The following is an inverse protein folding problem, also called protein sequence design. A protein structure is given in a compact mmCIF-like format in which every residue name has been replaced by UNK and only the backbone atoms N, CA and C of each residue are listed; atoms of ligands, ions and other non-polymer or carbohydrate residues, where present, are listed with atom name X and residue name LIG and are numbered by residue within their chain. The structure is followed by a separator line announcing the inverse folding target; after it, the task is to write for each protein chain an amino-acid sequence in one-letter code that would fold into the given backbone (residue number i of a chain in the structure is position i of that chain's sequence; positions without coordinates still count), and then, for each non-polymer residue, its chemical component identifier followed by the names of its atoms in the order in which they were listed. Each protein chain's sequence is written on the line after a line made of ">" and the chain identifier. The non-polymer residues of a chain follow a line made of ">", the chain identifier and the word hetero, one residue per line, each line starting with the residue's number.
data_IF_990274545472
#
_entry.id   IF_990274545472
#
_cell.length_a   1.000
_cell.length_b   1.000
_cell.length_c   1.000
_cell.angle_alpha   90.00
_cell.angle_beta   90.00
_cell.angle_gamma   90.00
#
_symmetry.space_group_name_H-M   'P 1'
#
loop_
_entity.id
_entity.type
_entity.pdbx_description
1 polymer ?
#
# COMPACT_ATOMS: atom_id res chain seq x y z
N UNK A 1 3.35 -24.41 -0.10
CA UNK A 1 2.54 -23.54 0.40
C UNK A 1 3.66 -22.47 1.20
N UNK A 2 2.55 -21.05 0.65
CA UNK A 2 3.44 -20.17 1.21
C UNK A 2 3.09 -19.44 2.91
N UNK A 3 4.44 -19.32 3.63
CA UNK A 3 4.12 -18.78 4.70
C UNK A 3 3.44 -17.58 4.78
N UNK A 4 2.49 -17.01 5.41
CA UNK A 4 2.42 -15.81 5.67
C UNK A 4 2.25 -15.07 7.34
N UNK A 5 3.08 -16.09 7.87
CA UNK A 5 2.94 -15.70 9.39
C UNK A 5 4.07 -13.75 9.48
N UNK A 6 4.17 -13.60 8.65
CA UNK A 6 5.07 -12.56 8.72
C UNK A 6 4.91 -11.75 7.17
N UNK A 7 4.07 -10.88 7.67
CA UNK A 7 2.87 -10.16 6.15
C UNK A 7 2.97 -8.88 6.48
N UNK A 8 3.23 -8.20 5.62
CA UNK A 8 2.88 -6.23 5.57
C UNK A 8 1.57 -6.43 4.50
N UNK A 9 0.58 -5.58 5.12
CA UNK A 9 -0.57 -5.55 4.10
C UNK A 9 -0.45 -3.52 4.21
N UNK A 10 -0.29 -3.18 2.93
CA UNK A 10 0.72 -2.01 2.68
C UNK A 10 -0.82 -0.92 1.85
N UNK A 11 -1.05 -0.15 2.52
CA UNK A 11 -1.67 1.25 1.35
C UNK A 11 -0.92 1.62 0.26
N UNK A 12 -1.08 1.96 -1.06
CA UNK A 12 -0.57 2.78 -2.27
C UNK A 12 -0.99 4.13 -1.87
N UNK A 13 -1.81 4.65 -1.92
CA UNK A 13 -2.05 6.28 -2.59
C UNK A 13 -1.75 7.10 -1.15
N UNK A 14 -0.86 8.06 -1.03
CA UNK A 14 0.22 8.48 0.49
C UNK A 14 0.61 7.64 1.25
N UNK A 15 1.38 6.48 0.92
CA UNK A 15 1.88 5.90 1.89
C UNK A 15 2.59 4.78 0.64
N UNK A 16 2.93 4.53 -0.24
CA UNK A 16 4.28 4.34 -1.08
C UNK A 16 4.27 5.13 -1.55
N UNK A 17 3.55 6.07 -2.46
CA UNK A 17 3.47 6.69 -3.63
C UNK A 17 2.77 8.01 -2.55
N UNK A 18 3.69 9.36 -3.22
CA UNK A 18 2.19 10.94 -2.59
C UNK A 18 0.89 10.56 -3.30
N UNK A 19 0.19 11.15 -2.93
CA UNK A 19 -1.34 11.73 -3.61
C UNK A 19 -0.91 12.50 -4.38
N UNK A 20 -1.92 11.71 -5.50
CA UNK A 20 -1.84 12.37 -7.09
C UNK A 20 -2.50 14.18 -6.91
N UNK A 21 -1.71 14.82 -7.83
CA UNK A 21 -2.59 15.98 -7.54
C UNK A 21 -3.59 16.17 -8.38
N UNK A 22 -4.38 16.89 -8.89
CA UNK A 22 -5.46 17.95 -9.87
C UNK A 22 -4.75 17.19 -10.94
N UNK A 23 -3.51 18.03 -11.28
CA UNK A 23 -2.86 18.28 -12.45
C UNK A 23 -1.75 16.81 -13.02
N UNK A 24 -1.99 16.00 -12.19
CA UNK A 24 -1.19 15.16 -12.55
C UNK A 24 -1.73 13.51 -13.27
N UNK A 25 -1.69 12.58 -13.96
CA UNK A 25 -1.90 11.19 -13.97
C UNK A 25 -1.17 10.50 -13.22
N UNK A 26 -1.92 9.25 -12.77
CA UNK A 26 -1.16 8.21 -11.69
C UNK A 26 0.03 7.55 -12.34
N UNK A 27 0.22 7.49 -13.03
CA UNK A 27 1.80 7.14 -13.85
C UNK A 27 3.08 8.25 -13.79
N UNK A 28 2.43 9.62 -13.33
CA UNK A 28 3.41 10.80 -12.58
C UNK A 28 3.41 10.95 -11.87
N UNK A 29 2.57 10.17 -10.84
CA UNK A 29 2.96 10.04 -9.21
C UNK A 29 4.42 10.15 -8.80
N UNK A 30 5.37 10.42 -7.78
CA UNK A 30 6.31 10.01 -7.59
C UNK A 30 6.13 9.27 -5.95
N UNK A 31 7.03 8.25 -6.17
CA UNK A 31 6.84 7.30 -5.06
C UNK A 31 7.35 7.93 -3.71
N UNK A 32 7.83 7.57 -2.95
CA UNK A 32 7.60 8.03 -1.59
C UNK A 32 9.24 7.22 -0.21
N UNK A 33 10.10 7.95 -1.36
CA UNK A 33 11.41 6.80 -0.89
C UNK A 33 11.40 6.54 0.60
N UNK A 34 11.47 6.71 1.62
CA UNK A 34 11.59 6.29 2.76
C UNK A 34 10.85 4.90 3.19
N UNK A 35 9.38 5.08 2.50
CA UNK A 35 8.56 3.82 2.57
C UNK A 35 8.98 2.99 1.77
N UNK A 36 9.43 3.22 0.57
CA UNK A 36 9.93 1.62 -0.63
C UNK A 36 11.27 1.30 -0.15
N UNK A 37 12.15 1.92 0.02
CA UNK A 37 13.33 1.51 0.88
C UNK A 37 13.09 0.53 2.58
N UNK A 38 12.19 1.21 3.26
CA UNK A 38 12.18 0.32 4.17
C UNK A 38 11.16 -0.83 3.94
N UNK A 39 10.28 -0.94 2.81
CA UNK A 39 9.44 -1.89 2.73
C UNK A 39 10.83 -3.07 1.84
N UNK A 40 11.59 -2.08 1.25
CA UNK A 40 12.51 -3.70 0.60
C UNK A 40 13.83 -3.90 1.69
N UNK A 41 13.78 -3.12 2.85
CA UNK A 41 14.97 -3.74 3.89
C UNK A 41 13.97 -4.92 4.65
N UNK A 42 12.34 -4.91 4.82
CA UNK A 42 11.29 -6.24 5.05
C UNK A 42 11.25 -6.87 4.64
N UNK A 43 11.30 -6.66 3.14
CA UNK A 43 11.30 -7.92 2.28
C UNK A 43 12.53 -9.08 2.05
N UNK A 44 13.94 -7.85 2.48
CA UNK A 44 15.08 -9.34 2.49
C UNK A 44 15.19 -9.73 3.22
N UNK A 45 14.30 -9.40 4.94
CA UNK A 45 13.92 -10.21 6.16
C UNK A 45 13.23 -10.91 5.74
N UNK A 46 13.05 -11.28 4.35
CA UNK A 46 11.34 -12.24 4.36
C UNK A 46 10.31 -12.22 4.52
N UNK A 47 9.60 -11.02 4.79
CA UNK A 47 8.25 -10.57 4.75
C UNK A 47 7.39 -10.92 3.28
N UNK A 48 6.39 -11.32 3.41
CA UNK A 48 5.45 -11.13 2.41
C UNK A 48 4.60 -9.74 2.17
N UNK A 49 4.49 -9.21 0.96
CA UNK A 49 4.17 -8.42 1.35
C UNK A 49 2.69 -8.22 0.17
N UNK A 50 1.74 -7.87 0.17
CA UNK A 50 0.51 -7.30 0.35
C UNK A 50 -0.19 -6.07 -0.20
N UNK A 51 -0.28 -5.51 -1.53
CA UNK A 51 -0.65 -3.93 -1.20
C UNK A 51 -2.21 -3.85 -1.62
N UNK A 52 -2.85 -3.00 -1.06
CA UNK A 52 -4.09 -2.84 -0.53
C UNK A 52 -4.54 -1.67 -1.02
N UNK A 53 -5.34 -1.36 -2.28
CA UNK A 53 -5.68 0.00 -2.78
C UNK A 53 -7.02 0.36 -3.27
N UNK A 54 -7.82 1.69 -2.44
CA UNK A 54 -8.75 2.40 -2.53
C UNK A 54 -9.15 2.83 -3.86
N UNK A 55 -7.70 3.37 -4.69
CA UNK A 55 -7.65 3.87 -5.92
C UNK A 55 -8.80 3.44 -6.96
N UNK A 56 -9.63 5.00 -7.55
CA UNK A 56 -10.36 4.52 -8.14
C UNK A 56 -12.38 4.02 -7.47
N UNK A 57 -12.26 3.99 -6.66
CA UNK A 57 -13.27 3.07 -5.89
C UNK A 57 -14.00 4.51 -6.09
N UNK A 58 -13.89 5.55 -5.86
CA UNK A 58 -14.83 7.07 -5.97
C UNK A 58 -15.23 6.77 -6.95
N UNK A 59 -14.27 6.91 -7.97
CA UNK A 59 -14.71 7.50 -9.80
C UNK A 59 -15.19 6.23 -10.53
N UNK A 60 -14.94 4.77 -10.62
CA UNK A 60 -15.31 3.97 -10.57
C UNK A 60 -16.85 3.12 -9.76
N UNK A 61 -17.00 4.35 -8.81
CA UNK A 61 -18.75 3.47 -7.88
C UNK A 61 -18.55 2.62 -7.55
N UNK A 62 -16.99 1.95 -7.09
CA UNK A 62 -16.84 0.08 -6.66
C UNK A 62 -16.85 -0.47 -7.51
N UNK A 63 -16.59 -0.46 -8.81
CA UNK A 63 -16.94 -1.32 -9.84
C UNK A 63 -15.45 -2.27 -9.70
N UNK A 64 -15.83 -3.46 -9.13
CA UNK A 64 -14.08 -4.29 -8.86
C UNK A 64 -13.59 -4.48 -10.56
N UNK A 65 -14.35 -4.76 -11.57
CA UNK A 65 -14.51 -5.20 -13.04
C UNK A 65 -13.38 -3.84 -14.00
N UNK A 66 -14.25 -3.03 -13.49
CA UNK A 66 -13.60 -1.77 -14.09
C UNK A 66 -12.40 -1.32 -13.31
N UNK A 67 -11.82 -1.36 -12.49
CA UNK A 67 -10.93 -0.98 -11.43
C UNK A 67 -9.55 -2.17 -11.73
N UNK A 68 -9.68 -3.33 -12.08
CA UNK A 68 -9.01 -4.28 -12.07
C UNK A 68 -8.78 -4.05 -14.03
N UNK A 69 -9.82 -4.37 -14.78
CA UNK A 69 -9.30 -3.78 -16.30
C UNK A 69 -8.69 -2.44 -16.91
N UNK A 70 -8.90 -1.23 -15.70
CA UNK A 70 -7.92 0.00 -16.09
C UNK A 70 -6.85 0.37 -15.14
N UNK A 71 -7.34 0.25 -13.83
CA UNK A 71 -6.62 0.78 -12.66
C UNK A 71 -5.11 0.20 -12.47
N UNK A 72 -5.93 -1.24 -11.94
CA UNK A 72 -4.36 -2.57 -12.02
C UNK A 72 -3.37 -2.17 -12.62
N UNK A 73 -3.87 -2.26 -14.60
CA UNK A 73 -2.47 -2.01 -15.50
C UNK A 73 -1.59 -1.01 -15.09
N UNK A 74 -2.28 0.09 -14.76
CA UNK A 74 -1.51 1.54 -14.74
C UNK A 74 -0.15 1.41 -12.97
N UNK A 75 -1.12 0.36 -12.41
CA UNK A 75 -0.50 0.99 -10.87
C UNK A 75 0.46 0.02 -10.88
N UNK A 76 0.21 -1.37 -11.63
CA UNK A 76 1.49 -2.66 -11.80
C UNK A 76 2.84 -1.99 -12.29
N UNK A 77 1.93 -1.07 -13.55
CA UNK A 77 3.54 -0.69 -14.59
C UNK A 77 4.33 0.60 -13.83
N UNK A 78 3.53 0.94 -12.85
CA UNK A 78 4.03 1.83 -12.12
C UNK A 78 5.29 1.35 -10.93
N UNK A 79 4.78 0.09 -10.13
CA UNK A 79 5.57 -0.38 -9.46
C UNK A 79 6.62 -0.98 -10.03
N UNK A 80 6.65 -1.89 -10.76
CA UNK A 80 7.58 -2.32 -11.81
C UNK A 80 8.45 -1.08 -12.00
N UNK A 81 7.90 -0.41 -12.73
CA UNK A 81 9.11 1.12 -12.80
C UNK A 81 9.93 1.41 -11.65
N UNK A 82 9.50 0.99 -10.46
CA UNK A 82 10.31 1.90 -9.67
C UNK A 82 10.70 0.35 -9.00
N UNK A 83 10.69 -0.39 -9.21
CA UNK A 83 11.11 -1.58 -8.09
C UNK A 83 10.28 -1.70 -7.12
N UNK A 84 9.67 -1.68 -6.83
CA UNK A 84 8.91 -1.74 -5.71
C UNK A 84 8.21 -3.02 -5.68
N UNK A 85 8.58 -3.85 -4.47
CA UNK A 85 8.52 -5.65 -3.90
C UNK A 85 7.18 -5.56 -3.76
N UNK A 86 6.41 -6.89 -4.49
CA UNK A 86 5.10 -6.61 -3.26
C UNK A 86 5.12 -8.20 -3.87
N UNK A 87 4.01 -9.37 -3.55
CA UNK A 87 3.54 -10.50 -3.94
C UNK A 87 2.01 -10.62 -4.22
N UNK A 88 1.38 -10.00 -3.55
CA UNK A 88 0.08 -9.52 -4.08
C UNK A 88 -0.45 -8.23 -4.27
N UNK A 89 -1.51 -7.70 -5.31
CA UNK A 89 -2.17 -6.54 -5.24
C UNK A 89 -3.91 -6.90 -5.15
N UNK A 90 -4.52 -6.02 -4.24
CA UNK A 90 -5.55 -5.90 -4.26
C UNK A 90 -5.81 -4.53 -4.45
N UNK A 91 -7.31 -4.89 -5.52
CA UNK A 91 -8.01 -3.59 -6.10
C UNK A 91 -9.08 -3.65 -4.71
N UNK A 92 -10.31 -2.71 -4.65
CA UNK A 92 -11.28 -2.29 -4.12
C UNK A 92 -11.05 -2.46 -2.63
N UNK A 93 -10.31 -2.02 -1.66
CA UNK A 93 -10.38 -1.83 -0.81
C UNK A 93 -11.47 -0.90 -0.45
N UNK A 94 -12.22 -0.66 0.59
CA UNK A 94 -12.96 0.15 0.70
C UNK A 94 -12.62 1.37 1.01
N UNK A 95 -13.11 2.54 0.07
CA UNK A 95 -12.82 3.60 0.49
C UNK A 95 -13.69 5.15 1.30
N UNK A 96 -12.87 4.59 2.55
CA UNK A 96 -13.51 5.86 3.78
C UNK A 96 -13.97 6.96 3.66
N UNK A 97 -14.08 7.27 1.86
CA UNK A 97 -15.09 8.49 1.66
C UNK A 97 -14.06 9.85 1.78
N UNK A 98 -14.56 11.16 1.62
CA UNK A 98 -13.34 12.28 2.00
C UNK A 98 -12.96 12.60 3.59
N UNK A 99 -14.23 12.13 4.04
CA UNK A 99 -14.14 12.59 5.74
C UNK A 99 -13.81 11.31 6.86
N UNK A 100 -14.06 10.08 6.00
CA UNK A 100 -13.53 9.08 7.19
C UNK A 100 -12.26 8.60 6.88
N UNK A 101 -12.07 7.52 7.71
CA UNK A 101 -10.85 6.84 8.60
C UNK A 101 -11.06 5.53 8.60
N UNK A 102 -9.74 4.92 8.61
CA UNK A 102 -9.69 3.46 9.27
C UNK A 102 -9.55 3.16 10.54
N UNK A 103 -10.38 2.43 11.02
CA UNK A 103 -9.55 2.24 12.68
C UNK A 103 -9.42 0.57 12.67
N UNK A 104 -7.86 0.30 12.90
CA UNK A 104 -7.28 -1.27 12.90
C UNK A 104 -6.44 -1.07 13.58
N UNK A 105 -6.64 -2.39 14.54
CA UNK A 105 -5.66 -2.46 16.01
C UNK A 105 -4.16 -3.34 15.38
N UNK A 106 -3.77 -3.23 13.96
CA UNK A 106 -2.76 -4.18 13.42
C UNK A 106 -2.11 -2.80 12.11
N UNK A 107 -2.75 -1.81 12.54
CA UNK A 107 -2.07 -0.54 11.82
C UNK A 107 -1.26 0.22 12.11
N UNK A 108 0.03 0.61 11.77
CA UNK A 108 0.71 1.81 11.42
C UNK A 108 0.79 3.23 10.61
N UNK A 109 1.48 4.12 10.97
CA UNK A 109 0.85 5.06 9.99
C UNK A 109 1.91 4.89 9.03
N UNK A 110 2.18 5.62 8.24
CA UNK A 110 3.48 5.31 7.18
C UNK A 110 4.82 6.33 7.87
N UNK A 111 4.54 6.90 8.39
CA UNK A 111 5.85 7.91 9.04
C UNK A 111 6.28 7.06 10.58
N UNK A 112 5.25 6.31 11.40
CA UNK A 112 6.09 5.27 12.40
C UNK A 112 6.31 3.84 11.62
N UNK A 113 5.69 3.56 10.36
CA UNK A 113 6.59 2.67 9.70
C UNK A 113 8.33 3.22 9.13
N UNK A 114 8.43 4.14 8.84
CA UNK A 114 9.97 4.49 8.26
C UNK A 114 10.61 4.86 9.57
N UNK A 115 9.76 5.04 10.99
CA UNK A 115 11.19 5.80 12.13
C UNK A 115 11.19 4.97 12.89
N UNK A 116 10.09 3.71 13.23
CA UNK A 116 10.22 2.76 14.39
C UNK A 116 10.60 1.47 13.59
N UNK A 117 11.55 0.74 14.58
CA UNK A 117 11.71 -1.08 14.31
C UNK A 117 11.20 -1.62 14.20
N UNK A 118 11.25 -2.66 13.72
CA UNK A 118 10.27 -3.83 13.68
C UNK A 118 9.51 -3.85 15.32
N UNK A 119 10.42 -3.94 16.03
CA UNK A 119 10.35 -4.40 17.87
C UNK A 119 9.26 -3.65 18.22
N UNK A 120 9.64 -1.99 18.04
CA UNK A 120 8.91 -1.10 18.42
C UNK A 120 7.13 -1.24 17.36
N UNK A 121 7.20 -1.30 16.60
CA UNK A 121 5.85 -1.63 15.69
C UNK A 121 5.30 -2.64 16.52
N UNK A 122 5.70 -3.96 16.81
CA UNK A 122 5.36 -5.10 17.68
C UNK A 122 4.78 -4.74 18.97
N UNK A 123 5.19 -3.42 19.41
CA UNK A 123 5.01 -2.94 20.81
C UNK A 123 3.50 -2.36 20.25
N UNK A 124 3.30 -1.35 19.40
CA UNK A 124 2.21 -0.73 19.52
C UNK A 124 0.63 -1.45 18.77
N UNK A 125 1.58 -2.93 17.82
CA UNK A 125 0.00 -3.54 17.23
C UNK A 125 -0.20 -5.00 17.75
N UNK A 126 1.05 -5.15 19.48
CA UNK A 126 0.80 -6.37 19.08
C UNK A 126 1.12 -7.49 18.30
N UNK A 127 1.23 -8.57 19.62
CA UNK A 127 1.54 -9.90 18.62
C UNK A 127 0.08 -10.94 18.95
N UNK A 128 0.18 -11.68 17.88
CA UNK A 128 -1.09 -12.68 17.99
C UNK A 128 -0.52 -13.87 18.87
#
# INVERSE_FOLDING_TARGET
>A
MIRRERCIVMDVDGTLCLKKRSDQSYDEVAPNPPVVERLREYRQSGFYVILATSRNMNSHEGNIGLITANTAKILMAWLDLHDIPYDELHVGKPWAGRDGFYVDDKAVRPDEFTRLSYEEILEIVGKD
#
